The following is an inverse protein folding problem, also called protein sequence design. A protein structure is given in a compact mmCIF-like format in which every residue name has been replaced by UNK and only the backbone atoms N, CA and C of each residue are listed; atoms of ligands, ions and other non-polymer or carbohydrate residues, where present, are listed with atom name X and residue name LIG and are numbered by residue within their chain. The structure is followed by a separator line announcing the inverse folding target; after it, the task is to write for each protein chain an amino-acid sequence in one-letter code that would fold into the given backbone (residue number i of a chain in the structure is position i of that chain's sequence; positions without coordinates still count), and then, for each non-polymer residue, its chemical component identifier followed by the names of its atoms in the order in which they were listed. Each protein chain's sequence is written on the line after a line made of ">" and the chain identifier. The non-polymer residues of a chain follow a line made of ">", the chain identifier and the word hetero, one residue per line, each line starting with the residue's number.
data_IF_809029296495
#
_entry.id   IF_809029296495
#
_cell.length_a   1.000
_cell.length_b   1.000
_cell.length_c   1.000
_cell.angle_alpha   90.00
_cell.angle_beta   90.00
_cell.angle_gamma   90.00
#
_symmetry.space_group_name_H-M   'P 1'
#
loop_
_entity.id
_entity.type
_entity.pdbx_description
1 polymer ?
#
# COMPACT_ATOMS: atom_id res chain seq x y z
N UNK A 1 -6.79 -9.03 -22.76
CA UNK A 1 -6.89 -10.90 -22.08
C UNK A 1 -7.60 -10.79 -20.99
N UNK A 2 -8.19 -11.67 -20.82
CA UNK A 2 -9.07 -11.68 -19.47
C UNK A 2 -8.02 -12.53 -18.62
N UNK A 3 -8.32 -11.58 -17.05
CA UNK A 3 -7.41 -11.69 -16.14
C UNK A 3 -6.23 -10.83 -16.32
N UNK A 4 -6.06 -10.51 -17.05
CA UNK A 4 -4.91 -9.43 -17.20
C UNK A 4 -5.43 -8.01 -16.36
N UNK A 5 -3.88 -7.93 -15.66
CA UNK A 5 -4.29 -6.17 -14.81
C UNK A 5 -4.20 -4.88 -16.18
N UNK A 6 -4.99 -4.07 -15.83
CA UNK A 6 -5.23 -3.13 -16.78
C UNK A 6 -5.92 -2.14 -16.35
N UNK A 7 -5.38 -0.42 -16.71
CA UNK A 7 -5.89 0.73 -16.39
C UNK A 7 -7.52 1.00 -16.16
N UNK A 8 -8.04 0.92 -15.92
CA UNK A 8 -9.58 1.19 -16.37
C UNK A 8 -9.88 1.96 -16.70
N UNK A 9 -10.54 2.33 -18.06
CA UNK A 9 -11.46 3.70 -18.85
C UNK A 9 -12.57 3.53 -19.04
N UNK A 10 -13.35 4.42 -18.64
CA UNK A 10 -14.93 4.71 -18.89
C UNK A 10 -15.17 5.10 -20.09
N UNK A 11 -16.35 4.71 -20.16
CA UNK A 11 -17.61 5.49 -21.53
C UNK A 11 -18.62 5.59 -21.21
N UNK A 12 -19.45 6.80 -21.64
CA UNK A 12 -20.42 6.68 -20.66
C UNK A 12 -21.33 6.70 -22.65
N UNK A 13 -22.14 5.16 -22.53
CA UNK A 13 -22.91 4.76 -23.76
C UNK A 13 -24.41 5.38 -24.06
N UNK A 14 -25.15 5.96 -22.44
CA UNK A 14 -26.53 6.36 -22.51
C UNK A 14 -26.83 7.43 -20.80
N UNK A 15 -26.01 7.95 -21.21
CA UNK A 15 -25.91 9.38 -20.21
C UNK A 15 -26.38 10.55 -21.02
N UNK A 16 -27.09 11.59 -20.52
CA UNK A 16 -27.60 12.68 -20.46
C UNK A 16 -27.00 13.62 -19.88
N UNK A 17 -26.08 14.42 -19.68
CA UNK A 17 -25.91 15.22 -18.81
C UNK A 17 -24.29 15.23 -19.01
N UNK A 18 -23.26 14.99 -17.87
CA UNK A 18 -21.68 14.71 -18.53
C UNK A 18 -21.49 13.47 -18.93
N UNK A 19 -20.59 13.55 -20.37
CA UNK A 19 -20.39 12.27 -21.01
C UNK A 19 -19.34 12.18 -20.85
N UNK A 20 -18.44 11.19 -20.27
CA UNK A 20 -17.12 10.76 -20.01
C UNK A 20 -16.93 9.80 -21.49
N UNK A 21 -16.65 9.99 -22.28
CA UNK A 21 -15.59 9.35 -22.94
C UNK A 21 -14.21 8.59 -22.97
N UNK A 22 -13.86 7.73 -22.95
CA UNK A 22 -12.29 6.88 -22.52
C UNK A 22 -11.36 7.53 -20.92
N UNK A 23 -12.48 7.46 -20.42
CA UNK A 23 -11.83 8.83 -19.12
C UNK A 23 -11.65 7.68 -18.03
N UNK A 24 -9.94 7.93 -17.98
CA UNK A 24 -8.89 6.99 -16.73
C UNK A 24 -9.66 7.42 -15.58
N UNK A 25 -10.47 5.91 -14.70
CA UNK A 25 -10.71 6.14 -13.41
C UNK A 25 -9.83 6.17 -12.50
N UNK A 26 -8.54 5.96 -13.04
CA UNK A 26 -7.18 5.78 -12.12
C UNK A 26 -7.42 4.77 -11.36
N UNK A 27 -8.14 3.51 -11.50
CA UNK A 27 -8.34 2.19 -11.10
C UNK A 27 -7.66 1.03 -11.80
N UNK A 28 -6.63 0.29 -11.38
CA UNK A 28 -5.81 -0.55 -12.07
C UNK A 28 -7.02 -1.68 -11.44
N UNK A 29 -7.54 -2.68 -12.56
CA UNK A 29 -8.58 -3.93 -12.53
C UNK A 29 -8.08 -5.12 -13.44
N UNK A 30 -8.48 -6.38 -12.86
CA UNK A 30 -8.79 -7.27 -14.18
C UNK A 30 -10.10 -7.31 -14.50
N UNK A 31 -10.51 -7.63 -15.60
CA UNK A 31 -11.72 -8.23 -16.23
C UNK A 31 -12.31 -9.29 -16.65
N UNK A 32 -13.24 -10.06 -16.25
CA UNK A 32 -13.73 -11.45 -16.83
C UNK A 32 -14.74 -11.06 -17.45
N UNK A 33 -14.99 -11.85 -18.65
CA UNK A 33 -15.88 -11.80 -19.65
C UNK A 33 -16.95 -13.08 -19.45
N UNK A 34 -16.73 -13.67 -18.34
CA UNK A 34 -16.99 -15.13 -17.89
C UNK A 34 -18.76 -14.47 -17.10
N UNK A 35 -19.51 -15.50 -17.19
CA UNK A 35 -21.37 -14.79 -16.71
C UNK A 35 -20.79 -14.99 -15.04
N UNK A 36 -21.93 -14.33 -14.59
CA UNK A 36 -21.25 -14.42 -12.65
C UNK A 36 -21.53 -15.34 -12.25
N UNK A 37 -20.97 -16.35 -11.39
CA UNK A 37 -20.72 -17.80 -10.99
C UNK A 37 -22.14 -17.62 -9.54
N UNK A 38 -22.37 -16.44 -9.63
CA UNK A 38 -23.73 -16.33 -8.00
C UNK A 38 -24.94 -16.06 -8.57
N UNK A 39 -25.04 -15.34 -10.00
CA UNK A 39 -26.30 -14.69 -10.66
C UNK A 39 -26.10 -15.22 -11.90
N UNK A 40 -25.24 -15.89 -12.93
CA UNK A 40 -25.49 -15.96 -14.12
C UNK A 40 -25.28 -15.31 -15.07
N UNK A 41 -25.33 -13.97 -14.66
CA UNK A 41 -25.33 -12.52 -15.25
C UNK A 41 -24.22 -12.14 -16.16
N UNK A 42 -24.23 -12.23 -17.46
CA UNK A 42 -23.71 -12.03 -18.68
C UNK A 42 -22.94 -11.05 -18.75
N UNK A 43 -21.92 -10.28 -19.76
CA UNK A 43 -21.53 -9.10 -19.39
C UNK A 43 -19.91 -8.78 -19.03
N UNK A 44 -19.22 -7.89 -19.47
CA UNK A 44 -18.10 -7.87 -18.81
C UNK A 44 -18.01 -7.55 -17.09
N UNK A 45 -17.13 -8.16 -16.43
CA UNK A 45 -17.00 -7.88 -14.77
C UNK A 45 -15.84 -7.45 -14.42
N UNK A 46 -15.79 -6.34 -13.67
CA UNK A 46 -14.77 -5.73 -12.77
C UNK A 46 -13.72 -7.32 -11.68
N UNK A 47 -12.74 -7.83 -12.11
CA UNK A 47 -12.66 -8.77 -10.34
C UNK A 47 -11.43 -8.20 -9.55
N UNK A 48 -12.21 -8.20 -7.99
CA UNK A 48 -11.47 -7.85 -7.27
C UNK A 48 -9.93 -8.44 -7.33
N UNK A 49 -8.67 -7.59 -6.87
CA UNK A 49 -8.64 -6.54 -5.72
C UNK A 49 -8.59 -5.49 -6.94
N UNK A 50 -9.53 -4.40 -6.54
CA UNK A 50 -9.58 -2.98 -7.44
C UNK A 50 -8.06 -2.25 -6.55
N UNK A 51 -7.17 -1.65 -7.42
CA UNK A 51 -5.99 -1.15 -7.25
C UNK A 51 -5.74 0.01 -7.15
N UNK A 52 -6.28 1.19 -6.84
CA UNK A 52 -6.25 2.88 -6.91
C UNK A 52 -4.70 3.02 -7.68
N UNK A 53 -4.33 3.97 -8.85
CA UNK A 53 -2.92 4.23 -9.35
C UNK A 53 -2.60 5.19 -8.45
N UNK A 54 -3.78 6.19 -7.88
CA UNK A 54 -3.01 7.35 -6.76
C UNK A 54 -2.64 7.30 -5.62
N UNK A 55 -3.00 5.75 -5.12
CA UNK A 55 -2.24 5.27 -3.56
C UNK A 55 -1.24 4.48 -3.80
N UNK A 56 -0.41 4.64 -5.28
CA UNK A 56 0.45 4.11 -5.24
C UNK A 56 1.93 4.97 -5.47
N UNK A 57 2.79 4.71 -4.41
CA UNK A 57 4.21 5.57 -3.86
C UNK A 57 4.85 5.16 -4.36
N UNK A 58 5.97 5.74 -5.34
CA UNK A 58 7.00 5.56 -5.74
C UNK A 58 8.24 5.73 -4.77
N UNK A 59 9.13 4.23 -4.59
CA UNK A 59 10.08 4.53 -3.71
C UNK A 59 11.25 3.75 -4.10
N UNK A 60 12.19 4.09 -4.31
CA UNK A 60 13.57 3.81 -5.07
C UNK A 60 13.27 3.02 -6.05
N UNK A 61 12.77 3.99 -7.11
CA UNK A 61 12.51 3.68 -8.45
C UNK A 61 10.84 2.58 -8.64
N UNK A 62 10.26 1.88 -7.68
CA UNK A 62 9.56 1.29 -7.57
C UNK A 62 8.43 1.61 -7.03
N UNK A 63 6.77 1.04 -7.80
CA UNK A 63 5.79 1.05 -7.69
C UNK A 63 5.10 0.29 -6.20
N UNK A 64 4.48 1.40 -4.68
CA UNK A 64 4.47 0.22 -3.63
C UNK A 64 2.95 0.76 -3.28
N UNK A 65 1.75 -0.31 -3.23
CA UNK A 65 0.81 -0.20 -2.52
C UNK A 65 0.96 -0.11 -1.34
N UNK A 66 0.65 1.03 -0.55
CA UNK A 66 1.13 1.53 0.87
C UNK A 66 -0.40 0.32 1.38
N UNK A 67 -1.24 0.38 1.03
CA UNK A 67 -2.50 -0.56 1.60
C UNK A 67 -1.67 -2.13 2.24
N UNK A 68 -1.39 -3.04 0.92
CA UNK A 68 -0.67 -4.10 1.30
C UNK A 68 0.58 -4.44 2.04
N UNK A 69 1.11 -3.40 1.76
CA UNK A 69 2.40 -2.82 2.94
C UNK A 69 2.21 -3.05 4.09
N UNK A 70 0.73 -1.53 4.52
CA UNK A 70 0.81 -1.86 5.85
C UNK A 70 -0.37 -3.21 6.51
N UNK A 71 -1.07 -3.69 5.63
CA UNK A 71 -1.42 -5.12 6.19
C UNK A 71 -0.55 -6.18 5.91
N UNK A 72 0.35 -6.25 5.37
CA UNK A 72 1.73 -7.41 5.53
C UNK A 72 2.39 -6.93 6.57
N UNK A 73 2.81 -5.72 7.05
CA UNK A 73 3.33 -5.39 8.58
C UNK A 73 2.04 -5.62 9.76
N UNK A 74 1.38 -5.53 9.24
CA UNK A 74 -0.04 -5.25 10.41
C UNK A 74 -0.18 -6.94 11.02
N UNK A 75 0.07 -7.91 9.61
CA UNK A 75 -0.06 -9.36 10.06
C UNK A 75 1.44 -10.03 11.05
N UNK A 76 2.42 -9.31 11.37
CA UNK A 76 3.56 -9.67 12.13
C UNK A 76 2.67 -9.60 13.39
N UNK A 77 2.90 -11.32 13.89
CA UNK A 77 2.91 -11.24 15.06
C UNK A 77 4.01 -10.43 16.86
N UNK A 78 3.12 -10.03 17.42
CA UNK A 78 3.76 -9.21 18.53
C UNK A 78 4.36 -7.97 18.15
N UNK A 79 3.73 -7.57 17.41
CA UNK A 79 4.10 -5.78 17.54
C UNK A 79 2.86 -5.08 17.70
N UNK A 80 3.18 -4.11 18.58
CA UNK A 80 2.08 -3.44 19.46
C UNK A 80 1.63 -2.60 18.90
N UNK A 81 2.46 -1.26 17.97
CA UNK A 81 2.27 -0.56 16.85
C UNK A 81 3.25 -0.12 16.02
N UNK A 82 3.08 0.12 15.35
CA UNK A 82 4.21 0.07 13.71
C UNK A 82 3.79 1.40 12.89
N UNK A 83 4.97 1.83 12.12
CA UNK A 83 4.54 3.46 11.50
C UNK A 83 5.73 3.19 10.43
N UNK A 84 5.15 3.06 9.06
CA UNK A 84 6.29 3.45 7.83
C UNK A 84 6.51 4.77 7.67
N UNK A 85 8.03 5.13 7.29
CA UNK A 85 8.66 6.25 7.14
C UNK A 85 9.28 6.03 5.71
N UNK A 86 8.58 6.96 4.58
CA UNK A 86 9.71 6.80 4.03
C UNK A 86 10.74 8.58 4.05
N UNK A 87 11.71 8.42 3.43
CA UNK A 87 12.68 9.84 3.88
C UNK A 87 13.76 9.75 2.63
N UNK A 88 14.87 10.39 2.59
CA UNK A 88 15.70 10.17 1.96
C UNK A 88 17.27 9.16 2.76
N UNK A 89 17.84 8.81 2.36
CA UNK A 89 18.92 8.13 3.11
C UNK A 89 19.65 9.61 3.57
N UNK A 90 20.48 10.82 2.71
CA UNK A 90 21.01 12.15 3.26
C UNK A 90 19.66 12.66 3.32
N UNK A 91 19.15 13.59 4.55
CA UNK A 91 17.86 14.49 5.00
C UNK A 91 18.11 15.85 4.31
N UNK A 92 19.63 16.08 4.26
CA UNK A 92 20.20 17.36 3.44
C UNK A 92 20.59 17.13 2.28
N UNK A 93 20.53 15.91 1.26
CA UNK A 93 20.59 16.09 0.30
C UNK A 93 18.88 15.51 -0.51
N UNK A 94 18.07 16.29 -1.05
CA UNK A 94 16.94 15.98 -1.70
C UNK A 94 16.73 14.98 -2.97
N UNK A 95 18.44 14.69 -3.45
CA UNK A 95 18.06 13.75 -4.70
C UNK A 95 19.06 12.29 -4.28
N UNK A 96 19.31 12.01 -3.24
CA UNK A 96 19.83 11.26 -2.33
C UNK A 96 18.30 9.86 -2.64
N UNK A 97 19.33 8.33 -2.35
CA UNK A 97 18.20 7.66 -2.47
C UNK A 97 17.12 7.45 -1.76
N UNK A 98 15.78 7.53 -2.05
CA UNK A 98 14.96 7.03 -0.89
C UNK A 98 15.28 5.81 0.01
N UNK A 99 14.76 5.98 1.52
CA UNK A 99 14.95 5.06 2.11
C UNK A 99 13.55 4.73 2.78
N UNK A 100 13.23 3.39 3.36
CA UNK A 100 12.00 2.79 3.96
C UNK A 100 12.34 2.56 5.43
N UNK A 101 11.92 3.33 6.72
CA UNK A 101 12.21 3.41 7.59
C UNK A 101 11.00 2.38 8.27
N UNK A 102 10.78 1.43 9.06
CA UNK A 102 9.63 0.38 9.75
C UNK A 102 10.47 0.85 11.13
N UNK A 103 9.30 1.44 11.69
CA UNK A 103 9.81 1.77 13.26
C UNK A 103 8.28 0.65 13.79
N UNK A 104 9.06 0.44 14.67
CA UNK A 104 8.41 -0.79 15.88
C UNK A 104 8.23 -0.47 17.02
N UNK A 105 7.18 -1.06 17.60
CA UNK A 105 7.06 -1.23 19.10
C UNK A 105 6.55 -2.50 19.60
N UNK A 106 7.39 -3.00 20.26
CA UNK A 106 7.12 -4.17 20.76
C UNK A 106 7.74 -4.54 22.04
N UNK A 107 7.22 -5.60 23.50
CA UNK A 107 7.61 -5.76 24.03
C UNK A 107 8.79 -6.77 24.25
N UNK A 108 9.09 -7.45 23.04
CA UNK A 108 10.05 -8.77 22.52
C UNK A 108 11.31 -8.04 22.65
N UNK A 109 12.30 -9.00 23.57
CA UNK A 109 13.42 -9.07 23.72
C UNK A 109 14.47 -9.72 22.91
N UNK A 110 13.62 -10.93 21.76
CA UNK A 110 14.18 -11.62 20.84
C UNK A 110 14.02 -10.18 19.44
N UNK A 111 15.10 -9.20 19.23
CA UNK A 111 15.30 -8.33 18.52
C UNK A 111 15.15 -9.07 17.08
N UNK A 112 16.25 -9.93 16.81
CA UNK A 112 16.83 -10.21 15.55
C UNK A 112 15.42 -10.92 14.76
N UNK A 113 14.92 -11.99 15.50
CA UNK A 113 14.06 -12.29 14.90
C UNK A 113 12.57 -11.71 14.56
N UNK A 114 12.41 -10.50 15.57
CA UNK A 114 11.42 -9.19 14.72
C UNK A 114 11.67 -9.01 13.47
N UNK A 115 12.74 -8.33 13.43
CA UNK A 115 13.85 -7.80 12.56
C UNK A 115 13.68 -8.57 10.93
N UNK A 116 14.26 -9.80 11.04
CA UNK A 116 13.09 -10.83 10.33
C UNK A 116 12.13 -10.73 9.57
N UNK A 117 11.12 -11.07 10.45
CA UNK A 117 9.72 -10.93 10.04
C UNK A 117 9.05 -9.56 9.54
N UNK A 118 9.77 -8.87 10.43
CA UNK A 118 9.35 -7.62 9.88
C UNK A 118 10.04 -6.98 8.32
N UNK A 119 11.29 -7.39 7.88
CA UNK A 119 11.80 -7.46 6.89
C UNK A 119 11.20 -7.91 5.74
N UNK A 120 10.80 -9.26 6.05
CA UNK A 120 10.36 -10.20 4.99
C UNK A 120 9.22 -9.66 4.80
N UNK A 121 8.16 -9.71 5.91
CA UNK A 121 7.02 -8.93 5.53
C UNK A 121 7.08 -7.28 4.30
N UNK A 122 7.83 -6.43 4.61
CA UNK A 122 7.94 -5.41 3.99
C UNK A 122 8.72 -6.18 2.41
N UNK A 123 9.40 -6.85 2.51
CA UNK A 123 10.09 -6.96 0.95
C UNK A 123 9.35 -7.82 -0.12
N UNK A 124 8.68 -8.97 0.85
CA UNK A 124 7.14 -9.23 0.07
C UNK A 124 6.08 -8.36 -0.78
N UNK A 125 5.93 -7.70 0.28
CA UNK A 125 4.37 -6.71 -0.22
C UNK A 125 5.42 -5.74 -1.54
N UNK A 126 6.40 -5.13 -1.05
CA UNK A 126 7.10 -4.10 -1.83
C UNK A 126 8.10 -4.38 -3.12
N UNK A 127 8.85 -5.47 -2.49
CA UNK A 127 10.39 -5.79 -3.26
C UNK A 127 11.37 -4.94 -2.07
N UNK A 128 10.91 -4.26 -1.51
CA UNK A 128 12.17 -3.21 -0.97
C UNK A 128 12.31 -3.44 0.58
N UNK A 129 13.85 -3.63 0.89
CA UNK A 129 14.52 -3.74 2.05
C UNK A 129 13.84 -2.67 2.98
N UNK A 130 13.43 -2.49 4.19
CA UNK A 130 13.31 -1.37 4.72
C UNK A 130 14.50 -1.83 5.84
N UNK A 131 14.78 -0.34 6.61
CA UNK A 131 15.57 0.00 7.91
C UNK A 131 14.47 -0.50 9.01
N UNK A 132 14.87 -1.25 9.92
CA UNK A 132 13.97 -1.27 11.01
C UNK A 132 14.39 -0.97 12.30
N UNK A 133 13.61 0.23 13.12
CA UNK A 133 13.94 0.86 14.03
C UNK A 133 13.04 0.38 15.27
N UNK A 134 13.86 0.32 16.37
CA UNK A 134 12.59 -0.12 18.03
C UNK A 134 12.66 1.45 18.50
N UNK A 135 11.15 1.55 18.56
CA UNK A 135 11.47 2.68 19.40
C UNK A 135 9.62 3.02 20.37
N UNK A 136 9.66 3.44 21.39
CA UNK A 136 8.31 3.12 22.49
C UNK A 136 6.96 3.57 21.30
N UNK A 137 5.72 2.62 21.78
CA UNK A 137 4.33 3.21 21.62
C UNK A 137 4.09 4.14 21.10
N UNK A 138 4.67 5.18 22.38
CA UNK A 138 4.12 6.59 22.39
C UNK A 138 4.46 7.88 21.25
N UNK A 139 5.81 7.51 20.66
CA UNK A 139 6.78 7.77 19.70
C UNK A 139 5.88 7.50 18.21
N UNK A 140 4.97 6.55 18.35
CA UNK A 140 4.37 6.29 16.81
C UNK A 140 2.59 7.37 17.19
N UNK A 141 2.50 6.70 18.20
CA UNK A 141 1.17 7.09 18.47
C UNK A 141 0.61 7.58 19.86
N UNK A 142 0.41 8.81 20.23
CA UNK A 142 0.06 9.07 21.40
C UNK A 142 -1.69 9.44 20.87
N UNK A 143 -2.20 8.86 21.97
CA UNK A 143 -3.68 8.83 22.08
C UNK A 143 -4.41 10.40 22.67
N UNK A 144 -3.43 10.86 23.49
CA UNK A 144 -3.86 12.01 24.00
C UNK A 144 -3.86 12.95 23.00
N UNK A 145 -2.69 12.86 22.27
CA UNK A 145 -2.53 14.09 20.69
C UNK A 145 -3.15 13.95 19.92
N UNK A 146 -3.54 12.42 19.07
CA UNK A 146 -3.84 12.47 18.04
C UNK A 146 -5.54 11.18 18.33
N UNK A 147 -5.97 12.05 17.42
CA UNK A 147 -7.43 10.76 17.03
C UNK A 147 -7.27 9.41 16.90
N UNK A 148 -6.23 9.23 15.50
CA UNK A 148 -5.69 7.82 14.59
C UNK A 148 -4.40 8.01 14.54
N UNK A 149 -3.79 6.82 14.55
CA UNK A 149 -2.23 6.68 14.17
C UNK A 149 -2.21 6.94 12.88
N UNK A 150 -1.17 7.84 12.38
CA UNK A 150 -0.50 7.74 11.01
C UNK A 150 0.40 6.69 10.78
N UNK A 151 0.04 6.04 10.02
CA UNK A 151 0.57 4.24 9.61
C UNK A 151 2.09 4.21 8.60
N UNK A 152 1.39 5.63 7.79
CA UNK A 152 2.48 5.87 6.75
C UNK A 152 3.05 7.90 6.75
N UNK A 153 3.50 7.66 6.63
CA UNK A 153 4.43 9.15 6.39
C UNK A 153 5.43 9.06 5.55
N UNK A 154 5.40 10.36 5.08
CA UNK A 154 6.16 10.32 3.28
C UNK A 154 6.89 11.84 4.22
N UNK A 155 8.67 11.81 4.51
CA UNK A 155 8.84 13.20 4.61
C UNK A 155 9.68 13.48 3.48
N UNK A 156 9.96 12.73 2.03
CA UNK A 156 10.72 13.26 1.10
C UNK A 156 10.28 14.41 0.44
#
# INVERSE_FOLDING_TARGET
>A
PDGERGALAITHINRRGTTLVRYLVGDIVSLSHEPCPHCGRGGDRVIPPIVRTKDLIKVKGMLINPTVLLESLGAVPRIDEFQVVLTHQDENDPYSMDEMIVRIASPRTDRDALVSAVTDAAQTATRIRPRVDFVEATDIYDPAKHAKATRLVDQR
#
